data_IF_904317656834
#
_entry.id   IF_904317656834
#
_cell.length_a   1.000
_cell.length_b   1.000
_cell.length_c   1.000
_cell.angle_alpha   90.00
_cell.angle_beta   90.00
_cell.angle_gamma   90.00
#
_symmetry.space_group_name_H-M   'P 1'
#
loop_
_entity.id
_entity.type
_entity.pdbx_description
1 polymer ?
#
# COMPACT_ATOMS: atom_id res chain seq x y z
N UNK A 1 -36.17 -8.52 4.79
CA UNK A 1 -34.70 -8.47 5.04
C UNK A 1 -33.91 -9.68 5.11
N UNK A 2 -33.06 -9.57 3.55
CA UNK A 2 -31.64 -10.83 3.77
C UNK A 2 -30.73 -10.61 4.94
N UNK A 3 -30.70 -11.00 6.33
CA UNK A 3 -29.35 -10.69 7.10
C UNK A 3 -28.69 -11.26 6.85
N UNK A 4 -27.67 -10.19 6.44
CA UNK A 4 -26.26 -10.84 5.73
C UNK A 4 -25.57 -11.67 7.25
N UNK A 5 -25.06 -12.78 6.96
CA UNK A 5 -24.46 -13.48 7.88
C UNK A 5 -23.10 -12.72 8.20
N UNK A 6 -22.81 -13.12 9.46
CA UNK A 6 -21.53 -12.04 10.13
C UNK A 6 -20.00 -13.06 9.46
N UNK A 7 -20.27 -13.90 9.25
CA UNK A 7 -19.19 -14.29 8.45
C UNK A 7 -19.33 -13.91 6.94
N UNK A 8 -20.35 -14.03 6.67
CA UNK A 8 -20.13 -13.33 4.88
C UNK A 8 -19.82 -11.54 4.67
N UNK A 9 -20.24 -11.07 5.89
CA UNK A 9 -19.83 -9.78 6.23
C UNK A 9 -18.03 -9.59 6.16
N UNK A 10 -17.60 -10.50 7.08
CA UNK A 10 -16.23 -10.64 7.47
C UNK A 10 -15.40 -11.08 6.47
N UNK A 11 -16.07 -11.78 5.74
CA UNK A 11 -15.04 -12.04 3.86
C UNK A 11 -15.32 -11.14 3.24
N UNK A 12 -16.12 -10.19 2.74
CA UNK A 12 -16.27 -9.01 2.34
C UNK A 12 -15.78 -7.80 2.95
N UNK A 13 -15.53 -7.95 4.40
CA UNK A 13 -14.18 -6.67 4.92
C UNK A 13 -12.91 -6.98 4.27
N UNK A 14 -12.66 -8.27 5.16
CA UNK A 14 -11.39 -8.74 4.49
C UNK A 14 -11.34 -8.40 2.89
N UNK A 15 -11.87 -8.83 1.58
CA UNK A 15 -11.47 -8.21 0.53
C UNK A 15 -11.27 -6.89 0.24
N UNK A 16 -12.22 -6.46 0.76
CA UNK A 16 -11.80 -4.76 0.67
C UNK A 16 -10.87 -4.20 1.54
N UNK A 17 -10.38 -4.90 2.73
CA UNK A 17 -8.84 -4.43 3.09
C UNK A 17 -7.69 -4.95 2.57
N UNK A 18 -7.76 -6.13 1.21
CA UNK A 18 -6.77 -6.55 0.01
C UNK A 18 -7.06 -5.30 -0.88
N UNK A 19 -7.90 -5.25 -1.29
CA UNK A 19 -8.17 -4.25 -2.45
C UNK A 19 -7.24 -2.28 -1.96
N UNK A 20 -7.74 -2.26 -0.72
CA UNK A 20 -7.41 -1.20 -0.35
C UNK A 20 -6.00 -1.26 0.03
N UNK A 21 -5.19 -1.81 0.25
CA UNK A 21 -3.78 -2.20 0.34
C UNK A 21 -3.10 -2.42 -0.64
N UNK A 22 -3.53 -3.36 -1.87
CA UNK A 22 -2.92 -3.42 -3.33
C UNK A 22 -2.87 -1.57 -4.00
N UNK A 23 -4.62 -1.27 -3.52
CA UNK A 23 -4.07 0.48 -4.17
C UNK A 23 -3.23 1.11 -3.31
N UNK A 24 -2.74 1.16 -2.42
CA UNK A 24 -1.53 1.80 -1.64
C UNK A 24 -0.47 1.09 -1.90
N UNK A 25 -0.25 -0.03 -2.16
CA UNK A 25 0.88 -0.88 -2.98
C UNK A 25 1.50 0.19 -4.19
N UNK A 26 0.48 0.18 -4.95
CA UNK A 26 0.06 0.36 -6.57
C UNK A 26 0.80 1.72 -6.42
N UNK A 27 -0.21 2.91 -5.57
CA UNK A 27 0.53 4.27 -5.28
C UNK A 27 1.57 4.56 -5.18
N UNK A 28 2.42 3.54 -4.00
CA UNK A 28 4.05 3.84 -4.02
C UNK A 28 4.50 3.14 -4.97
N UNK A 29 4.30 2.14 -5.53
CA UNK A 29 5.72 1.73 -6.81
C UNK A 29 4.72 2.87 -7.98
N UNK A 30 4.20 3.41 -8.63
CA UNK A 30 4.02 4.58 -9.36
C UNK A 30 4.73 5.38 -9.05
N UNK A 31 4.48 6.16 -7.70
CA UNK A 31 5.78 7.06 -7.44
C UNK A 31 7.33 6.66 -7.57
N UNK A 32 7.86 5.69 -6.97
CA UNK A 32 9.20 5.17 -7.04
C UNK A 32 9.75 5.09 -8.58
N UNK A 33 8.60 4.34 -9.71
CA UNK A 33 8.57 4.31 -10.99
C UNK A 33 8.41 5.89 -11.92
N UNK A 34 7.75 6.99 -10.99
CA UNK A 34 7.97 7.74 -12.04
C UNK A 34 9.37 8.88 -11.54
N UNK A 35 9.63 8.66 -9.89
CA UNK A 35 10.89 9.60 -9.82
C UNK A 35 12.37 8.55 -10.27
N UNK A 36 11.94 7.69 -10.57
CA UNK A 36 13.50 6.98 -11.55
C UNK A 36 13.10 7.46 -12.54
N UNK A 37 11.92 7.34 -13.32
CA UNK A 37 11.62 7.70 -14.98
C UNK A 37 12.56 9.40 -14.99
N UNK A 38 11.52 10.24 -14.36
CA UNK A 38 12.55 11.78 -13.71
C UNK A 38 14.22 11.68 -14.27
N UNK A 39 14.43 10.99 -12.85
CA UNK A 39 15.69 10.92 -12.57
C UNK A 39 16.37 10.54 -14.36
N UNK A 40 16.17 9.04 -14.63
CA UNK A 40 16.70 8.90 -15.78
C UNK A 40 16.72 9.72 -16.72
N UNK A 41 15.40 10.18 -17.31
CA UNK A 41 15.48 11.33 -18.36
C UNK A 41 16.27 12.63 -17.84
N UNK A 42 16.64 13.28 -16.84
CA UNK A 42 17.57 14.27 -16.19
C UNK A 42 18.82 14.12 -16.59
N UNK A 43 19.27 12.94 -16.23
CA UNK A 43 20.97 12.12 -17.12
C UNK A 43 20.90 12.41 -17.91
N UNK A 44 19.89 11.44 -19.15
CA UNK A 44 19.95 11.70 -20.37
C UNK A 44 20.22 13.30 -20.88
N UNK A 45 19.77 13.69 -20.31
CA UNK A 45 19.59 15.60 -21.17
C UNK A 45 21.29 16.18 -20.67
N UNK A 46 21.75 15.64 -19.07
CA UNK A 46 22.86 16.72 -19.22
C UNK A 46 23.91 15.64 -19.77
N UNK A 47 23.84 14.67 -19.71
CA UNK A 47 25.07 13.67 -20.34
C UNK A 47 25.22 14.01 -21.72
N UNK A 48 24.44 14.74 -22.60
CA UNK A 48 24.67 15.07 -23.71
C UNK A 48 25.18 14.15 -24.82
N UNK A 49 25.05 12.72 -24.19
CA UNK A 49 25.37 11.12 -24.86
C UNK A 49 23.91 10.83 -26.14
N UNK A 50 23.46 11.10 -26.80
CA UNK A 50 22.39 10.95 -28.05
C UNK A 50 23.36 9.04 -28.17
N UNK A 51 24.13 8.55 -27.88
CA UNK A 51 24.81 7.65 -28.27
C UNK A 51 26.00 6.98 -27.56
N UNK A 52 26.22 6.92 -26.54
CA UNK A 52 27.67 6.17 -25.82
C UNK A 52 26.60 5.43 -24.66
N UNK A 53 27.10 3.93 -24.47
CA UNK A 53 26.68 3.11 -23.95
C UNK A 53 27.97 3.67 -22.62
N UNK A 54 27.53 3.54 -21.43
CA UNK A 54 28.41 4.23 -20.61
C UNK A 54 27.45 3.88 -19.20
N UNK A 55 27.72 2.51 -18.79
CA UNK A 55 27.69 2.25 -17.89
C UNK A 55 26.33 2.19 -16.70
N UNK A 56 25.67 1.51 -16.65
CA UNK A 56 24.31 1.56 -16.05
C UNK A 56 25.20 1.20 -14.50
N UNK A 57 25.46 2.67 -13.98
CA UNK A 57 25.48 2.82 -12.57
C UNK A 57 25.45 4.56 -12.17
N UNK A 58 24.34 4.24 -10.77
CA UNK A 58 23.55 5.74 -10.86
C UNK A 58 25.02 6.16 -10.07
N UNK A 59 25.10 7.29 -10.31
CA UNK A 59 26.06 8.35 -9.47
C UNK A 59 25.22 8.88 -7.96
N UNK A 60 26.59 9.00 -6.85
CA UNK A 60 26.01 9.54 -5.77
C UNK A 60 24.85 10.78 -6.06
N UNK A 61 25.40 12.06 -7.47
CA UNK A 61 24.17 12.84 -7.63
C UNK A 61 23.01 12.73 -8.33
N UNK A 62 22.78 10.99 -8.80
CA UNK A 62 21.53 10.37 -9.43
C UNK A 62 20.63 9.83 -8.48
N UNK A 63 21.41 9.33 -7.27
CA UNK A 63 20.90 9.00 -6.29
C UNK A 63 20.14 10.10 -5.26
N UNK A 64 20.42 10.94 -5.11
CA UNK A 64 19.94 12.34 -4.72
C UNK A 64 19.43 13.38 -5.29
N UNK A 65 19.16 13.36 -7.12
CA UNK A 65 18.45 13.89 -7.57
C UNK A 65 16.40 12.87 -6.95
N UNK A 66 17.08 11.40 -7.58
CA UNK A 66 15.94 10.48 -7.35
C UNK A 66 15.17 10.46 -6.05
N UNK A 67 15.65 10.90 -4.80
CA UNK A 67 15.62 10.76 -3.97
C UNK A 67 14.71 12.16 -3.93
N UNK A 68 14.76 13.45 -4.18
CA UNK A 68 14.37 14.45 -4.29
C UNK A 68 13.18 14.59 -5.08
N UNK A 69 13.02 13.56 -6.14
CA UNK A 69 12.04 13.52 -6.95
C UNK A 69 10.73 12.80 -6.10
N UNK A 70 11.48 11.34 -5.09
CA UNK A 70 10.56 10.47 -4.91
C UNK A 70 10.03 11.44 -3.62
N UNK A 71 10.56 12.23 -2.34
CA UNK A 71 9.65 13.08 -1.91
C UNK A 71 9.13 14.51 -2.25
N UNK A 72 8.81 14.89 -3.68
CA UNK A 72 8.09 15.53 -4.39
C UNK A 72 6.99 14.78 -4.50
N UNK A 73 7.16 13.90 -5.43
CA UNK A 73 6.06 13.09 -5.63
C UNK A 73 5.19 12.17 -4.30
N UNK A 74 5.89 11.96 -3.10
CA UNK A 74 5.25 11.74 -2.06
C UNK A 74 4.34 12.65 -1.50
N UNK A 75 4.72 13.85 -1.48
CA UNK A 75 4.67 15.08 -1.24
C UNK A 75 3.25 15.26 -1.30
N UNK A 76 3.00 15.60 -3.05
CA UNK A 76 1.93 15.73 -3.79
C UNK A 76 0.82 14.66 -3.40
N UNK A 77 1.24 13.52 -3.32
CA UNK A 77 0.40 12.53 -3.02
C UNK A 77 -0.08 12.14 -1.62
N UNK A 78 0.87 12.89 -1.24
CA UNK A 78 0.65 12.95 0.41
C UNK A 78 -0.93 12.24 1.72
N UNK A 79 -2.03 13.14 0.68
CA UNK A 79 -3.52 13.28 1.26
C UNK A 79 -4.04 11.88 0.93
N UNK A 80 -3.54 11.44 -0.27
CA UNK A 80 -3.99 10.13 -1.01
C UNK A 80 -3.57 8.91 0.14
N UNK A 81 -2.22 8.76 -0.02
CA UNK A 81 -1.35 7.94 0.88
C UNK A 81 -2.00 7.54 2.29
N UNK A 82 -2.52 9.01 2.53
CA UNK A 82 -2.70 8.91 4.29
C UNK A 82 -4.25 8.81 4.23
N UNK A 83 -5.34 9.18 3.23
CA UNK A 83 -5.95 8.76 3.19
C UNK A 83 -6.51 6.91 3.31
N UNK A 84 -5.68 6.27 2.23
CA UNK A 84 -5.59 4.89 2.11
C UNK A 84 -5.06 4.35 3.53
N UNK A 85 -4.08 5.17 4.18
CA UNK A 85 -3.25 4.45 5.22
C UNK A 85 -4.95 4.33 6.27
N UNK A 86 -5.59 5.53 6.49
CA UNK A 86 -6.00 5.50 7.63
C UNK A 86 -7.81 4.73 7.10
N UNK A 87 -7.90 4.18 5.81
CA UNK A 87 -9.30 3.27 5.63
C UNK A 87 -8.65 2.04 5.82
N UNK A 88 -7.51 1.37 5.74
CA UNK A 88 -7.00 0.56 6.38
C UNK A 88 -6.78 0.11 7.52
N UNK A 89 -6.37 1.38 8.62
CA UNK A 89 -6.58 1.38 10.12
C UNK A 89 -8.57 0.86 10.57
N UNK A 90 -8.71 1.79 9.67
CA UNK A 90 -10.47 1.51 10.00
C UNK A 90 -11.05 -0.03 9.65
N UNK A 91 -10.61 -0.38 8.06
CA UNK A 91 -10.67 -1.97 8.21
C UNK A 91 -10.43 -2.91 8.92
N UNK A 92 -8.97 -2.43 9.16
CA UNK A 92 -8.65 -3.54 10.70
C UNK A 92 -9.54 -3.64 11.83
N UNK A 93 -9.85 -2.77 12.41
CA UNK A 93 -10.71 -2.97 13.74
C UNK A 93 -12.10 -3.21 13.34
N UNK A 94 -12.62 -3.08 12.12
CA UNK A 94 -13.76 -3.67 12.01
C UNK A 94 -13.78 -5.61 11.80
N UNK A 95 -12.58 -5.55 11.12
CA UNK A 95 -12.24 -7.22 10.86
C UNK A 95 -11.88 -7.34 12.43
N UNK A 96 -11.15 -7.15 13.42
CA UNK A 96 -11.01 -7.57 14.65
C UNK A 96 -12.34 -7.51 15.25
N UNK A 97 -13.13 -6.49 15.51
CA UNK A 97 -14.69 -6.25 16.18
C UNK A 97 -15.28 -7.65 15.32
N UNK A 98 -15.58 -7.83 13.91
CA UNK A 98 -16.04 -9.38 13.72
C UNK A 98 -15.75 -9.92 13.95
N UNK A 99 -14.62 -10.53 13.90
CA UNK A 99 -13.68 -11.39 14.50
C UNK A 99 -14.28 -12.09 16.02
N UNK A 100 -14.15 -10.69 16.76
CA UNK A 100 -14.45 -11.15 18.60
C UNK A 100 -15.81 -11.78 18.66
N UNK A 101 -16.64 -10.92 17.25
CA UNK A 101 -18.27 -11.50 17.73
C UNK A 101 -18.63 -12.58 17.24
N UNK A 102 -17.51 -13.57 15.90
CA UNK A 102 -17.54 -14.41 15.21
C UNK A 102 -16.72 -15.35 16.29
N UNK A 103 -16.09 -14.95 17.83
CA UNK A 103 -15.59 -16.31 18.41
C UNK A 103 -16.44 -16.40 19.60
N UNK A 104 -17.76 -17.17 19.36
CA UNK A 104 -18.50 -17.57 20.58
C UNK A 104 -17.83 -18.89 21.37
N UNK A 105 -18.00 -18.50 22.93
CA UNK A 105 -18.52 -19.03 23.13
C UNK A 105 -17.83 -20.62 23.75
N UNK A 106 -16.46 -20.69 23.63
CA UNK A 106 -15.99 -21.95 23.12
C UNK A 106 -15.59 -22.84 24.81
N UNK A 107 -15.62 -21.79 25.31
CA UNK A 107 -15.41 -21.96 27.07
C UNK A 107 -16.87 -22.70 27.96
N UNK A 108 -17.75 -23.01 26.64
CA UNK A 108 -18.98 -23.42 27.53
C UNK A 108 -19.40 -24.91 26.78
N UNK A 109 -18.51 -25.38 25.94
CA UNK A 109 -18.83 -26.55 25.22
C UNK A 109 -17.91 -27.84 26.06
N UNK A 110 -17.07 -27.00 27.37
CA UNK A 110 -16.13 -27.83 28.16
C UNK A 110 -16.53 -28.42 29.37
N UNK A 111 -17.56 -27.63 29.79
CA UNK A 111 -18.02 -28.10 31.21
C UNK A 111 -19.47 -28.95 30.89
N UNK A 112 -19.65 -29.27 30.30
CA UNK A 112 -21.15 -29.90 30.18
C UNK A 112 -20.91 -31.60 29.86
N UNK A 113 -19.48 -31.68 29.80
CA UNK A 113 -18.68 -32.97 29.44
C UNK A 113 -17.91 -33.37 30.42
N UNK A 114 -18.43 -33.20 32.00
CA UNK A 114 -17.39 -33.75 33.17
C UNK A 114 -18.45 -33.85 34.03
#
# INVERSE_FOLDING_TARGET
MTTISPHSLLARMQASRRDTRHHLDLVLRQIAARAERVTVTQKAKSSGRTHKRSGSRWTPSDERLFQSHLQALEFQRRGEIEALSRKLARQDAVIAALKARLEPRADINERDAA
#
